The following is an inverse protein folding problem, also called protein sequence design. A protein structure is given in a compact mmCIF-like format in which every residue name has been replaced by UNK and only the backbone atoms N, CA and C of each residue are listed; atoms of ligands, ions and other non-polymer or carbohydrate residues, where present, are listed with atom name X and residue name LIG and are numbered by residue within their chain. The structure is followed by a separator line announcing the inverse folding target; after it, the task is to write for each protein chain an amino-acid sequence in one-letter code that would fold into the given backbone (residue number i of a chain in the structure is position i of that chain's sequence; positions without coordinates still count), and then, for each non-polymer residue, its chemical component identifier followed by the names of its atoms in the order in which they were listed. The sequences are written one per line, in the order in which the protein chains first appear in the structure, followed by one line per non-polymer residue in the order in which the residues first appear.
data_IF_119749296158
#
_entry.id   IF_119749296158
#
_cell.length_a   1.000
_cell.length_b   1.000
_cell.length_c   1.000
_cell.angle_alpha   90.00
_cell.angle_beta   90.00
_cell.angle_gamma   90.00
#
_symmetry.space_group_name_H-M   'P 1'
#
loop_
_entity.id
_entity.type
_entity.pdbx_description
1 polymer ?
#
# COMPACT_ATOMS: atom_id res chain seq x y z
N UNK A 1 -28.67 -12.17 -36.93
CA UNK A 1 -28.35 -12.67 -35.55
C UNK A 1 -27.06 -12.39 -35.30
N UNK A 2 -26.71 -11.17 -35.10
CA UNK A 2 -24.83 -11.35 -34.38
C UNK A 2 -24.88 -11.93 -33.09
N UNK A 3 -24.39 -12.28 -32.66
CA UNK A 3 -23.88 -13.17 -31.76
C UNK A 3 -22.47 -11.67 -31.39
N UNK A 4 -22.70 -11.23 -30.36
CA UNK A 4 -21.47 -10.40 -29.80
C UNK A 4 -20.88 -11.43 -28.94
N UNK A 5 -19.46 -11.51 -29.17
CA UNK A 5 -18.51 -12.05 -28.57
C UNK A 5 -18.32 -11.27 -27.25
N UNK A 6 -19.20 -11.98 -26.23
CA UNK A 6 -18.68 -11.49 -24.86
C UNK A 6 -16.95 -12.13 -24.64
N UNK A 7 -16.12 -10.97 -24.97
CA UNK A 7 -15.14 -11.59 -24.72
C UNK A 7 -14.88 -12.12 -22.60
N UNK A 8 -15.10 -13.28 -22.26
CA UNK A 8 -14.94 -14.36 -21.37
C UNK A 8 -13.69 -13.38 -20.49
N UNK A 9 -13.82 -12.37 -19.84
CA UNK A 9 -12.76 -11.54 -19.46
C UNK A 9 -12.43 -12.10 -18.01
N UNK A 10 -11.29 -13.33 -18.09
CA UNK A 10 -10.69 -13.69 -16.69
C UNK A 10 -10.67 -12.62 -15.80
N UNK A 11 -10.90 -12.66 -14.26
CA UNK A 11 -11.08 -11.52 -13.63
C UNK A 11 -9.66 -11.43 -13.26
N UNK A 12 -8.70 -12.72 -13.24
CA UNK A 12 -7.31 -12.51 -12.50
C UNK A 12 -6.52 -12.42 -13.76
N UNK A 13 -6.62 -12.22 -14.70
CA UNK A 13 -6.39 -11.66 -16.01
C UNK A 13 -6.50 -10.23 -16.06
N UNK A 14 -7.76 -9.68 -16.02
CA UNK A 14 -7.89 -8.51 -16.04
C UNK A 14 -7.18 -7.69 -14.76
N UNK A 15 -6.75 -8.37 -13.85
CA UNK A 15 -6.24 -7.52 -12.00
C UNK A 15 -4.79 -7.17 -12.83
N UNK A 16 -4.04 -8.57 -13.05
CA UNK A 16 -2.66 -8.64 -13.89
C UNK A 16 -2.48 -7.37 -14.43
N UNK A 17 -3.71 -7.26 -15.82
CA UNK A 17 -3.17 -6.28 -16.43
C UNK A 17 -3.23 -4.99 -16.13
N UNK A 18 -4.28 -4.64 -14.94
CA UNK A 18 -4.42 -3.59 -14.29
C UNK A 18 -3.38 -3.13 -13.17
N UNK A 19 -2.37 -3.86 -12.92
CA UNK A 19 -1.88 -3.70 -12.00
C UNK A 19 -0.14 -3.53 -13.01
N UNK A 20 -0.01 -4.57 -13.81
CA UNK A 20 1.05 -3.82 -14.83
C UNK A 20 1.01 -2.50 -15.69
N UNK A 21 -0.70 -2.18 -16.18
CA UNK A 21 -0.61 -0.80 -16.47
C UNK A 21 -0.39 0.51 -15.52
N UNK A 22 -0.92 -0.25 -13.96
CA UNK A 22 -0.70 1.10 -13.20
C UNK A 22 0.83 0.47 -12.50
N UNK A 23 1.97 0.22 -12.84
CA UNK A 23 2.95 -0.28 -12.47
C UNK A 23 4.01 0.47 -13.58
N UNK A 24 3.17 0.64 -15.08
CA UNK A 24 3.81 1.20 -16.03
C UNK A 24 3.74 2.86 -15.92
N UNK A 25 2.88 3.04 -15.51
CA UNK A 25 2.06 4.31 -15.77
C UNK A 25 2.49 4.91 -14.27
N UNK A 26 2.66 4.59 -13.19
CA UNK A 26 3.60 5.43 -11.81
C UNK A 26 5.20 4.96 -12.06
N UNK A 27 5.70 4.48 -12.74
CA UNK A 27 6.90 4.35 -12.94
C UNK A 27 7.39 5.45 -13.92
N UNK A 28 6.88 5.63 -15.41
CA UNK A 28 7.27 6.66 -16.14
C UNK A 28 6.73 8.14 -15.49
N UNK A 29 5.18 8.36 -14.83
CA UNK A 29 5.49 9.66 -13.97
C UNK A 29 6.27 9.90 -13.02
N UNK A 30 6.78 8.94 -11.89
CA UNK A 30 8.01 8.98 -10.83
C UNK A 30 8.96 9.60 -11.32
N UNK A 31 9.98 8.67 -12.79
CA UNK A 31 10.84 9.13 -13.28
C UNK A 31 10.62 10.29 -13.88
N UNK A 32 9.19 11.00 -14.83
CA UNK A 32 9.49 11.83 -15.89
C UNK A 32 9.42 13.39 -14.58
N UNK A 33 9.14 12.98 -12.86
CA UNK A 33 9.19 14.51 -12.37
C UNK A 33 10.36 14.35 -11.49
N UNK A 34 11.44 13.58 -11.68
CA UNK A 34 12.35 13.20 -11.14
C UNK A 34 13.41 14.17 -12.20
N UNK A 35 13.38 13.51 -13.73
CA UNK A 35 13.74 14.31 -14.27
C UNK A 35 13.37 16.01 -14.66
N UNK A 36 12.30 16.41 -14.66
CA UNK A 36 11.38 17.85 -14.41
C UNK A 36 12.83 18.19 -13.38
N UNK A 37 12.59 17.79 -12.16
CA UNK A 37 13.14 17.80 -11.19
C UNK A 37 14.79 18.53 -11.05
N UNK A 38 15.60 17.56 -11.79
CA UNK A 38 16.44 17.56 -12.53
C UNK A 38 17.29 18.79 -13.57
N UNK A 39 15.97 18.80 -14.09
CA UNK A 39 16.58 19.92 -15.46
C UNK A 39 16.07 21.52 -14.70
N UNK A 40 15.24 21.44 -14.05
CA UNK A 40 15.32 22.87 -12.67
C UNK A 40 16.42 22.99 -12.06
N UNK A 41 16.57 21.87 -11.68
CA UNK A 41 17.79 22.11 -10.94
C UNK A 41 19.34 22.34 -11.54
N UNK A 42 19.26 22.36 -12.74
CA UNK A 42 20.84 22.43 -13.49
C UNK A 42 20.37 23.42 -14.52
N UNK A 43 19.00 24.04 -14.64
CA UNK A 43 18.93 25.65 -14.90
C UNK A 43 19.28 26.65 -14.09
N UNK A 44 18.92 26.11 -12.53
CA UNK A 44 19.46 27.73 -11.65
C UNK A 44 21.10 27.51 -11.78
N UNK A 45 22.15 26.79 -12.19
CA UNK A 45 23.71 27.26 -12.61
C UNK A 45 24.44 27.09 -11.47
N UNK A 46 23.87 26.61 -10.63
CA UNK A 46 25.00 25.68 -8.94
C UNK A 46 26.50 25.68 -9.68
N UNK A 47 26.97 26.02 -8.90
CA UNK A 47 28.32 26.00 -8.60
C UNK A 47 29.31 24.06 -8.58
N UNK A 48 28.52 23.53 -7.40
CA UNK A 48 28.63 22.05 -7.13
C UNK A 48 27.60 21.08 -7.29
N UNK A 49 28.28 19.80 -7.30
CA UNK A 49 26.95 18.88 -7.26
C UNK A 49 26.42 18.68 -6.20
N UNK A 50 27.46 18.93 -4.93
CA UNK A 50 26.78 19.55 -3.55
C UNK A 50 25.36 19.86 -3.20
N UNK A 51 25.55 21.15 -4.01
CA UNK A 51 24.80 21.94 -3.73
C UNK A 51 23.79 21.38 -4.94
N UNK A 52 23.28 21.04 -5.43
CA UNK A 52 22.47 20.20 -6.67
C UNK A 52 21.74 19.30 -6.04
N UNK A 53 22.35 18.04 -5.26
CA UNK A 53 21.87 17.31 -4.45
C UNK A 53 21.20 17.33 -3.09
N UNK A 54 21.63 18.37 -2.76
CA UNK A 54 21.07 19.07 -1.23
C UNK A 54 19.56 19.74 -1.32
N UNK A 55 19.56 20.02 -2.97
CA UNK A 55 17.75 20.81 -3.48
C UNK A 55 17.13 19.35 -3.59
N UNK A 56 17.50 18.71 -4.25
CA UNK A 56 17.26 17.33 -4.88
C UNK A 56 16.27 16.63 -3.30
N UNK A 57 17.53 16.65 -2.62
CA UNK A 57 17.02 16.23 -1.11
C UNK A 57 15.95 16.47 -0.78
N UNK A 58 15.19 17.54 -1.41
CA UNK A 58 13.67 18.11 -0.80
C UNK A 58 12.63 17.28 -1.57
N UNK A 59 12.81 16.54 -2.60
CA UNK A 59 12.12 15.71 -3.07
C UNK A 59 12.16 14.22 -2.96
N UNK A 60 13.62 13.61 -2.65
CA UNK A 60 14.07 12.15 -2.53
C UNK A 60 14.57 12.46 -0.99
N UNK A 61 14.27 12.00 -0.35
CA UNK A 61 14.44 12.18 0.80
C UNK A 61 15.64 11.07 1.10
N UNK A 62 16.60 11.11 2.45
CA UNK A 62 17.88 10.72 2.64
C UNK A 62 19.14 10.72 1.55
N UNK A 63 19.17 11.49 0.29
CA UNK A 63 20.28 11.49 -0.65
C UNK A 63 21.47 11.68 -0.03
N UNK A 64 22.56 10.75 -0.23
CA UNK A 64 23.93 11.55 0.01
C UNK A 64 23.59 10.74 1.12
N UNK A 65 22.62 10.70 2.15
CA UNK A 65 23.05 9.32 3.71
C UNK A 65 24.10 8.39 2.98
N UNK A 66 25.35 8.20 4.17
CA UNK A 66 26.42 7.06 3.73
C UNK A 66 25.19 6.20 4.57
N UNK A 67 24.53 4.89 3.65
CA UNK A 67 23.38 4.19 4.23
C UNK A 67 23.95 3.13 5.47
N UNK A 68 23.15 3.25 5.93
CA UNK A 68 23.41 2.22 7.73
C UNK A 68 24.02 0.87 7.07
N UNK A 69 25.50 0.94 7.81
CA UNK A 69 26.46 0.14 7.79
C UNK A 69 26.28 -1.29 8.52
N UNK A 70 25.51 -1.19 9.51
CA UNK A 70 25.15 -2.28 9.92
C UNK A 70 23.58 -3.19 9.80
N UNK A 71 23.13 -3.91 8.84
CA UNK A 71 22.44 -4.25 8.70
C UNK A 71 21.56 -5.67 9.02
N UNK A 72 20.61 -5.68 9.43
CA UNK A 72 20.64 -7.10 10.33
C UNK A 72 20.47 -8.18 8.97
N UNK A 73 19.80 -9.47 9.70
CA UNK A 73 20.13 -10.56 8.71
C UNK A 73 18.64 -10.54 7.67
N UNK A 74 17.30 -9.82 8.70
CA UNK A 74 16.18 -9.93 8.15
C UNK A 74 16.06 -8.96 7.29
N UNK A 75 16.76 -8.04 6.94
CA UNK A 75 16.81 -6.52 6.16
C UNK A 75 16.00 -7.30 5.24
N UNK A 76 15.09 -6.55 4.42
CA UNK A 76 14.71 -6.24 3.38
C UNK A 76 15.18 -6.04 2.26
N UNK A 77 15.40 -6.76 0.61
CA UNK A 77 16.16 -6.54 0.02
C UNK A 77 16.18 -5.32 -1.04
N UNK A 78 14.62 -4.62 -1.29
CA UNK A 78 14.68 -3.51 -1.81
C UNK A 78 15.04 -2.30 -0.93
N UNK A 79 14.75 -2.52 0.43
CA UNK A 79 15.03 -1.42 1.16
C UNK A 79 17.01 -1.15 1.22
N UNK A 80 17.78 -2.30 1.48
CA UNK A 80 18.87 -2.49 0.86
C UNK A 80 19.77 -1.99 0.30
N UNK A 81 18.88 -2.21 -1.02
CA UNK A 81 19.10 -2.02 -2.44
C UNK A 81 19.21 -0.63 -2.54
N UNK A 82 17.80 0.04 -2.60
CA UNK A 82 18.18 1.49 -2.32
C UNK A 82 18.80 2.19 -1.43
N UNK A 83 19.15 1.97 -0.47
CA UNK A 83 19.81 2.88 0.60
C UNK A 83 21.28 2.74 0.20
N UNK A 84 21.97 1.23 -0.78
CA UNK A 84 23.01 1.23 -1.46
C UNK A 84 23.39 2.30 -2.51
N UNK A 85 22.11 1.85 -3.11
CA UNK A 85 22.46 2.84 -4.41
C UNK A 85 22.14 4.42 -4.41
N UNK A 86 21.25 4.71 -3.23
CA UNK A 86 21.50 6.27 -2.87
C UNK A 86 22.81 6.73 -1.88
N UNK A 87 23.39 5.87 -1.96
CA UNK A 87 24.84 6.11 -1.02
C UNK A 87 25.76 6.08 -2.09
N UNK A 88 25.68 5.65 -2.97
CA UNK A 88 27.08 5.89 -4.17
C UNK A 88 25.79 6.96 -5.30
N UNK A 89 25.03 7.79 -4.91
CA UNK A 89 24.51 8.94 -5.45
C UNK A 89 25.75 10.13 -5.71
N UNK A 90 26.86 10.61 -6.48
CA UNK A 90 27.31 11.56 -6.31
C UNK A 90 27.30 13.09 -7.59
N UNK A 91 26.92 12.40 -8.32
CA UNK A 91 25.95 13.71 -9.35
C UNK A 91 24.31 13.51 -9.30
N UNK A 92 23.67 14.73 -9.71
CA UNK A 92 22.26 14.65 -10.11
C UNK A 92 21.94 13.67 -10.97
N UNK A 93 22.57 13.16 -12.36
CA UNK A 93 22.21 13.03 -13.23
C UNK A 93 21.81 11.17 -13.14
N UNK A 94 22.89 10.96 -11.53
CA UNK A 94 22.70 9.49 -11.45
C UNK A 94 21.16 9.30 -10.67
N UNK A 95 20.60 9.76 -10.35
CA UNK A 95 18.96 9.72 -9.67
C UNK A 95 18.11 9.21 -10.98
N UNK A 96 18.31 9.35 -12.21
CA UNK A 96 17.36 9.23 -13.23
C UNK A 96 17.79 7.43 -13.83
N UNK A 97 18.18 7.05 -12.89
CA UNK A 97 18.33 5.26 -12.76
C UNK A 97 18.50 4.66 -11.66
N UNK A 98 18.55 5.45 -10.45
CA UNK A 98 18.76 5.20 -8.95
C UNK A 98 17.47 4.60 -8.69
N UNK A 99 17.33 3.25 -7.91
CA UNK A 99 16.54 2.57 -7.58
C UNK A 99 15.57 3.02 -6.03
N UNK A 100 14.47 3.35 -6.28
CA UNK A 100 13.48 3.13 -5.25
C UNK A 100 12.48 2.21 -5.81
N UNK A 101 11.88 1.60 -4.46
CA UNK A 101 11.33 0.23 -4.01
C UNK A 101 9.64 0.77 -4.17
N UNK A 102 9.57 1.79 -4.65
CA UNK A 102 7.90 2.27 -4.41
C UNK A 102 7.86 3.03 -5.75
N UNK A 103 9.50 3.25 -6.83
CA UNK A 103 8.83 3.77 -7.88
C UNK A 103 7.91 3.62 -8.99
N UNK A 104 7.59 2.19 -8.84
CA UNK A 104 6.48 2.14 -9.95
C UNK A 104 4.83 1.69 -8.89
N UNK A 105 5.44 2.49 -7.64
CA UNK A 105 3.93 2.22 -6.73
C UNK A 105 3.53 1.54 -6.63
N UNK A 106 4.01 0.25 -6.78
CA UNK A 106 3.56 -1.54 -6.23
C UNK A 106 4.42 -1.99 -5.04
N UNK A 107 3.73 -2.28 -3.85
CA UNK A 107 4.61 -3.46 -2.96
C UNK A 107 4.29 -4.72 -3.58
N UNK A 108 5.43 -5.48 -3.63
CA UNK A 108 5.22 -7.13 -4.25
C UNK A 108 4.47 -7.65 -3.33
N UNK A 109 4.25 -8.81 -3.54
CA UNK A 109 3.22 -9.57 -2.76
C UNK A 109 4.15 -10.88 -2.13
N UNK A 110 4.12 -11.33 -1.20
CA UNK A 110 4.52 -12.15 0.06
C UNK A 110 3.27 -13.21 0.02
N UNK A 111 1.89 -13.52 -0.22
CA UNK A 111 1.74 -14.43 -0.50
C UNK A 111 1.75 -15.38 -2.30
N UNK A 112 2.70 -16.19 -2.06
CA UNK A 112 2.59 -16.61 -2.85
C UNK A 112 2.15 -18.16 -3.53
N UNK A 113 1.90 -18.71 -2.74
CA UNK A 113 1.11 -19.56 -2.92
C UNK A 113 0.01 -19.38 -3.11
N UNK A 114 -1.49 -20.27 -4.02
CA UNK A 114 -3.39 -20.12 -3.30
C UNK A 114 -3.09 -20.23 -2.12
N UNK A 115 -2.32 -21.34 -1.37
CA UNK A 115 -2.48 -21.43 -0.18
C UNK A 115 -2.65 -20.28 1.24
N UNK A 116 -1.21 -19.62 0.97
CA UNK A 116 -0.76 -18.36 1.64
C UNK A 116 -2.13 -17.43 1.14
N UNK A 117 -2.75 -17.19 -0.08
CA UNK A 117 -3.87 -16.71 -0.23
C UNK A 117 -4.90 -16.49 0.28
N UNK A 118 -5.30 -18.20 0.25
CA UNK A 118 -6.81 -18.54 0.95
C UNK A 118 -6.46 -18.42 2.41
N UNK A 119 -5.50 -18.88 2.82
CA UNK A 119 -5.28 -18.81 4.76
C UNK A 119 -5.70 -17.00 5.19
N UNK A 120 -5.30 -16.21 3.81
CA UNK A 120 -5.55 -14.84 4.42
C UNK A 120 -6.83 -14.14 3.97
N UNK A 121 -7.44 -14.46 3.01
CA UNK A 121 -8.90 -13.89 2.90
C UNK A 121 -9.90 -14.92 3.61
N UNK A 122 -9.80 -16.38 4.49
CA UNK A 122 -10.51 -17.19 5.29
C UNK A 122 -10.17 -16.34 6.98
N UNK A 123 -8.95 -15.67 7.06
CA UNK A 123 -8.96 -14.81 8.54
C UNK A 123 -9.30 -13.68 8.29
N UNK A 124 -9.56 -13.00 7.64
CA UNK A 124 -10.17 -11.66 6.98
C UNK A 124 -11.22 -11.49 7.16
N UNK A 125 -12.17 -12.53 6.58
CA UNK A 125 -13.77 -13.06 6.55
C UNK A 125 -13.72 -13.08 8.09
N UNK A 126 -12.91 -14.04 8.26
CA UNK A 126 -13.54 -14.38 10.01
C UNK A 126 -13.26 -13.67 11.13
N UNK A 127 -12.56 -13.22 10.88
CA UNK A 127 -12.27 -11.52 12.16
C UNK A 127 -13.50 -10.48 11.44
N UNK A 128 -13.78 -10.06 10.09
CA UNK A 128 -14.66 -9.30 10.03
C UNK A 128 -16.36 -9.16 10.69
N UNK A 129 -16.51 -10.76 10.18
CA UNK A 129 -17.67 -11.10 10.79
C UNK A 129 -17.65 -11.40 12.51
N UNK A 130 -16.73 -11.98 12.94
CA UNK A 130 -16.90 -11.58 14.56
C UNK A 130 -16.70 -10.68 14.76
N UNK A 131 -16.63 -9.50 13.97
CA UNK A 131 -16.57 -8.10 14.33
C UNK A 131 -18.13 -7.51 14.29
N UNK A 132 -18.47 -7.76 13.41
CA UNK A 132 -20.00 -7.31 12.94
C UNK A 132 -20.67 -7.90 13.77
N UNK A 133 -20.44 -9.25 14.23
CA UNK A 133 -21.94 -9.71 15.19
C UNK A 133 -21.39 -9.71 16.87
N UNK A 134 -20.26 -8.85 17.01
CA UNK A 134 -20.33 -7.89 18.18
C UNK A 134 -21.09 -6.75 18.58
N UNK A 135 -21.13 -5.80 17.27
CA UNK A 135 -22.36 -4.97 16.75
C UNK A 135 -23.04 -5.23 16.68
N UNK A 136 -24.01 -6.38 17.03
CA UNK A 136 -25.52 -6.64 17.08
C UNK A 136 -25.91 -6.76 15.43
N UNK A 137 -25.62 -7.55 14.47
CA UNK A 137 -25.64 -7.56 13.45
C UNK A 137 -25.31 -9.33 13.33
N UNK A 138 -26.29 -10.16 13.78
CA UNK A 138 -26.06 -11.32 14.39
C UNK A 138 -26.76 -12.13 12.30
N UNK A 139 -27.37 -11.37 11.39
CA UNK A 139 -27.75 -12.49 10.63
C UNK A 139 -27.37 -11.91 9.49
N UNK A 140 -25.95 -11.31 9.72
CA UNK A 140 -25.46 -10.12 8.40
C UNK A 140 -24.30 -10.60 7.98
N UNK A 141 -24.15 -11.26 6.90
CA UNK A 141 -22.79 -12.14 6.43
C UNK A 141 -21.80 -11.30 5.71
N UNK A 142 -20.19 -10.82 5.98
CA UNK A 142 -19.52 -10.02 5.03
C UNK A 142 -19.07 -11.32 3.94
N UNK A 143 -19.05 -11.26 3.26
CA UNK A 143 -18.60 -12.13 2.26
C UNK A 143 -16.96 -11.95 2.24
N UNK A 144 -16.52 -12.85 1.58
CA UNK A 144 -15.02 -12.91 0.95
C UNK A 144 -15.12 -11.95 -0.11
N UNK A 145 -13.60 -11.15 -0.41
CA UNK A 145 -13.81 -9.99 -1.89
C UNK A 145 -12.93 -10.81 -2.69
N UNK A 146 -13.20 -11.53 -3.66
CA UNK A 146 -12.83 -11.99 -4.78
C UNK A 146 -11.70 -10.64 -5.47
N UNK A 147 -12.04 -9.58 -5.48
CA UNK A 147 -11.03 -8.79 -6.01
C UNK A 147 -10.04 -8.47 -5.15
N UNK A 148 -9.98 -8.31 -3.81
CA UNK A 148 -8.61 -8.11 -2.87
C UNK A 148 -7.97 -9.54 -3.05
N UNK A 149 -8.58 -10.58 -3.36
CA UNK A 149 -8.16 -12.04 -3.59
C UNK A 149 -7.21 -12.27 -5.16
N UNK A 150 -7.91 -11.83 -5.76
CA UNK A 150 -6.83 -11.20 -7.48
C UNK A 150 -6.08 -10.36 -7.13
N UNK A 151 -6.29 -8.85 -6.35
CA UNK A 151 -5.39 -7.97 -5.86
C UNK A 151 -3.66 -9.03 -5.43
N UNK A 152 -4.25 -9.37 -4.20
CA UNK A 152 -2.91 -10.06 -3.62
C UNK A 152 -2.08 -10.96 -4.36
N UNK A 153 -2.73 -11.94 -5.18
CA UNK A 153 -1.56 -12.49 -6.18
C UNK A 153 -0.37 -11.61 -6.92
N UNK A 154 -1.10 -10.06 -6.94
CA UNK A 154 -0.04 -9.45 -7.57
C UNK A 154 0.92 -8.08 -6.96
N UNK A 155 0.30 -7.95 -5.81
CA UNK A 155 0.64 -7.06 -5.28
C UNK A 155 -0.31 -7.28 -3.45
N UNK A 156 0.83 -6.64 -2.18
CA UNK A 156 0.35 -6.57 -1.06
C UNK A 156 -0.19 -5.28 -0.75
N UNK A 157 -0.22 -4.32 -1.98
CA UNK A 157 -0.42 -3.18 -1.73
C UNK A 157 0.15 -1.98 -2.56
N UNK A 158 -0.61 -0.49 -2.67
CA UNK A 158 0.24 0.42 -3.67
C UNK A 158 0.80 1.68 -2.83
N UNK A 159 1.66 2.22 -2.88
CA UNK A 159 2.20 3.63 -2.46
C UNK A 159 2.79 4.35 -3.12
N UNK A 160 2.49 5.83 -3.03
CA UNK A 160 3.57 6.88 -4.23
C UNK A 160 4.66 6.94 -3.14
N UNK A 161 6.21 7.37 -3.66
CA UNK A 161 7.32 7.56 -3.01
C UNK A 161 7.11 8.62 -2.16
N UNK A 162 6.31 9.60 -2.48
CA UNK A 162 5.32 10.94 -2.11
C UNK A 162 6.93 11.81 -2.55
N UNK A 163 7.60 12.15 -4.02
CA UNK A 163 8.37 12.94 -4.18
C UNK A 163 7.86 14.05 -4.53
N UNK A 164 6.20 14.22 -4.52
CA UNK A 164 5.52 15.75 -4.59
C UNK A 164 5.14 16.00 -3.63
N UNK A 165 5.58 15.78 -2.10
CA UNK A 165 5.04 15.95 -0.59
C UNK A 165 3.46 15.88 -0.57
N UNK A 166 2.54 14.84 -1.37
CA UNK A 166 1.49 15.61 -1.24
C UNK A 166 0.82 14.60 -0.31
N UNK A 167 1.35 14.01 0.38
CA UNK A 167 0.74 12.89 1.50
C UNK A 167 -0.08 11.92 1.41
N UNK A 168 -0.18 11.83 0.16
CA UNK A 168 -0.91 10.04 -0.37
C UNK A 168 -0.58 9.18 0.44
N UNK A 169 -2.06 8.91 0.93
CA UNK A 169 -1.46 7.46 1.91
C UNK A 169 -1.75 6.50 1.07
N UNK A 170 -0.73 5.44 1.83
CA UNK A 170 -0.62 4.19 0.85
C UNK A 170 -1.94 3.03 0.93
N UNK A 171 -1.97 2.25 0.16
CA UNK A 171 -3.15 1.29 0.58
C UNK A 171 -2.58 0.00 0.29
N UNK A 172 -2.12 -0.55 1.56
CA UNK A 172 -1.34 -1.77 2.14
C UNK A 172 -2.71 -3.09 3.21
N UNK A 173 -3.34 -3.41 1.97
CA UNK A 173 -3.93 -4.45 2.71
C UNK A 173 -3.55 -5.70 3.49
N UNK A 174 -2.01 -5.99 2.66
CA UNK A 174 -1.52 -7.20 3.23
C UNK A 174 -0.78 -6.78 4.21
N UNK A 175 -0.54 -7.11 5.42
CA UNK A 175 0.17 -7.08 6.74
C UNK A 175 1.21 -7.76 6.36
N UNK A 176 2.92 -8.02 7.14
CA UNK A 176 4.25 -8.66 7.17
C UNK A 176 4.05 -9.77 7.30
N UNK A 177 3.29 -10.23 6.31
CA UNK A 177 3.42 -11.93 6.66
C UNK A 177 3.45 -12.69 5.16
N UNK A 178 3.84 -13.84 5.63
CA UNK A 178 4.35 -14.37 4.11
C UNK A 178 5.64 -14.63 3.60
N UNK A 179 5.90 -15.15 2.45
CA UNK A 179 7.37 -15.66 2.19
C UNK A 179 7.92 -14.35 1.69
N UNK A 180 9.42 -14.08 2.67
CA UNK A 180 10.34 -12.84 2.75
C UNK A 180 11.50 -12.48 1.44
N UNK A 181 11.89 -11.23 1.05
CA UNK A 181 12.78 -11.60 0.40
C UNK A 181 14.01 -10.71 0.88
N UNK A 182 14.88 -11.23 1.32
CA UNK A 182 16.27 -10.85 2.24
C UNK A 182 17.06 -10.37 1.44
N UNK A 183 17.70 -9.19 1.88
CA UNK A 183 18.95 -8.62 1.52
C UNK A 183 20.20 -9.79 1.27
N UNK A 184 20.03 -10.53 2.68
CA UNK A 184 21.42 -11.70 2.53
C UNK A 184 20.76 -13.00 2.87
N UNK A 185 20.21 -13.21 1.56
CA UNK A 185 19.37 -14.78 1.86
C UNK A 185 20.90 -16.12 2.19
N UNK A 186 21.99 -15.57 1.94
CA UNK A 186 23.05 -16.82 1.91
C UNK A 186 23.81 -16.69 3.33
N UNK A 187 23.31 -15.59 4.51
CA UNK A 187 23.58 -15.45 6.06
C UNK A 187 23.57 -16.80 6.58
N UNK A 188 24.23 -17.65 7.32
CA UNK A 188 23.62 -18.84 8.26
C UNK A 188 22.25 -18.71 9.06
N UNK A 189 22.02 -17.46 9.62
CA UNK A 189 21.05 -17.24 10.12
C UNK A 189 19.83 -17.34 9.44
N UNK A 190 19.65 -16.40 8.03
CA UNK A 190 18.82 -16.74 7.23
C UNK A 190 18.37 -18.03 6.54
N UNK A 191 19.57 -18.63 6.44
CA UNK A 191 19.70 -20.27 5.60
C UNK A 191 19.07 -21.16 6.59
N UNK A 192 19.41 -20.84 7.77
CA UNK A 192 18.70 -21.74 8.95
C UNK A 192 17.54 -21.31 9.83
N UNK A 193 16.54 -20.22 9.17
CA UNK A 193 15.37 -20.18 9.20
C UNK A 193 14.44 -21.21 8.79
N UNK A 194 13.54 -22.19 9.74
CA UNK A 194 12.44 -22.73 9.25
C UNK A 194 11.81 -21.80 7.55
N UNK A 195 10.90 -22.13 6.31
CA UNK A 195 10.12 -21.73 6.01
C UNK A 195 8.44 -21.06 7.07
N UNK A 196 8.13 -20.55 6.41
CA UNK A 196 7.23 -19.64 7.41
C UNK A 196 6.09 -20.75 7.14
N UNK A 197 5.85 -20.88 8.38
CA UNK A 197 4.65 -21.80 9.46
C UNK A 197 2.96 -21.10 8.64
N UNK A 198 2.21 -21.60 7.96
CA UNK A 198 1.32 -21.12 7.84
C UNK A 198 0.19 -20.77 8.73
N UNK A 199 0.11 -22.07 9.93
CA UNK A 199 -0.67 -21.96 10.84
C UNK A 199 -0.13 -20.60 11.97
N UNK A 200 1.35 -20.30 12.10
CA UNK A 200 1.71 -19.50 13.08
C UNK A 200 1.22 -18.34 12.42
N UNK A 201 1.48 -18.43 11.15
CA UNK A 201 0.90 -16.67 10.37
C UNK A 201 -0.45 -16.77 10.54
N UNK A 202 -1.12 -17.44 10.51
CA UNK A 202 -3.07 -16.95 11.08
C UNK A 202 -2.87 -16.67 11.60
N UNK A 203 -2.48 -17.35 13.08
CA UNK A 203 -2.80 -16.70 14.41
C UNK A 203 -1.97 -15.19 14.72
N UNK A 204 -0.99 -14.77 13.75
CA UNK A 204 -0.55 -13.66 13.90
C UNK A 204 -1.20 -12.73 12.89
N UNK A 205 -1.56 -12.93 11.73
CA UNK A 205 -2.32 -11.88 11.05
C UNK A 205 -3.72 -11.69 11.80
N UNK A 206 -4.39 -12.90 12.62
CA UNK A 206 -5.38 -13.05 13.54
C UNK A 206 -5.62 -11.91 14.44
N UNK A 207 -4.48 -11.82 15.32
CA UNK A 207 -3.90 -10.66 16.30
C UNK A 207 -3.67 -9.10 15.06
N UNK A 208 -2.89 -9.23 14.70
CA UNK A 208 -2.78 -7.59 13.43
C UNK A 208 -4.26 -7.26 13.07
N UNK A 209 -5.20 -8.15 12.53
CA UNK A 209 -6.42 -7.73 11.88
C UNK A 209 -7.27 -7.23 13.41
N UNK A 210 -7.85 -8.10 14.25
CA UNK A 210 -7.99 -7.79 15.62
C UNK A 210 -7.90 -6.38 15.97
N UNK A 211 -6.15 -5.36 15.68
CA UNK A 211 -6.10 -4.72 16.34
C UNK A 211 -6.23 -3.55 15.43
N UNK A 212 -6.31 -3.92 14.01
CA UNK A 212 -6.33 -3.06 13.14
C UNK A 212 -7.43 -2.60 12.65
N UNK A 213 -8.79 -3.71 12.95
CA UNK A 213 -10.12 -3.37 13.10
C UNK A 213 -10.21 -1.99 13.57
N UNK A 214 -11.00 -0.90 12.76
CA UNK A 214 -11.43 0.19 12.73
C UNK A 214 -12.82 0.21 13.71
N UNK A 215 -12.03 0.50 15.03
CA UNK A 215 -13.54 0.98 16.42
C UNK A 215 -14.57 1.44 15.63
N UNK A 216 -15.73 1.20 16.49
CA UNK A 216 -17.02 1.95 16.36
C UNK A 216 -16.69 3.28 16.24
N UNK A 217 -16.66 3.44 17.30
CA UNK A 217 -15.90 5.33 17.51
C UNK A 217 -15.00 5.67 16.49
N UNK A 218 -14.12 5.38 16.00
CA UNK A 218 -13.70 5.54 15.01
C UNK A 218 -14.20 6.28 13.60
N UNK A 219 -14.89 4.64 13.36
CA UNK A 219 -15.95 4.29 12.12
C UNK A 219 -16.85 5.84 11.96
N UNK A 220 -17.69 5.87 13.14
CA UNK A 220 -18.56 6.92 13.46
C UNK A 220 -18.08 8.36 13.34
N UNK A 221 -16.71 8.34 13.82
CA UNK A 221 -16.25 9.78 14.19
C UNK A 221 -15.44 10.71 12.54
N UNK A 222 -14.93 9.32 11.69
CA UNK A 222 -14.32 9.86 10.60
C UNK A 222 -14.11 9.54 9.43
N UNK A 223 -15.46 8.78 9.17
CA UNK A 223 -15.90 8.22 7.66
C UNK A 223 -16.90 9.28 7.51
N UNK A 224 -16.89 9.73 5.90
CA UNK A 224 -18.03 10.60 5.74
C UNK A 224 -19.08 10.07 6.08
N UNK A 225 -20.18 11.13 6.18
CA UNK A 225 -21.35 10.56 6.95
C UNK A 225 -22.75 9.88 5.86
N UNK A 226 -21.49 10.30 4.72
CA UNK A 226 -22.47 9.58 3.12
C UNK A 226 -22.46 8.11 3.93
N UNK A 227 -21.59 7.36 4.06
CA UNK A 227 -21.13 5.35 4.23
C UNK A 227 -21.47 5.56 5.76
N UNK A 228 -22.31 4.04 4.82
CA UNK A 228 -22.74 3.46 6.20
C UNK A 228 -21.73 2.03 6.15
N UNK A 229 -20.85 1.64 7.34
CA UNK A 229 -20.00 0.70 7.52
C UNK A 229 -20.19 -0.09 8.38
N UNK A 230 -19.94 -1.23 7.90
CA UNK A 230 -20.22 -2.60 8.91
C UNK A 230 -18.81 -3.06 9.67
N UNK A 231 -17.63 -2.89 8.99
CA UNK A 231 -16.57 -3.22 9.22
C UNK A 231 -15.49 -2.82 8.36
N UNK A 232 -14.42 -2.47 8.90
CA UNK A 232 -13.03 -1.79 7.86
C UNK A 232 -11.65 -2.32 8.62
N UNK A 233 -11.00 -2.00 7.65
CA UNK A 233 -9.46 -2.37 8.26
C UNK A 233 -8.37 -0.57 8.02
N UNK A 234 -7.78 -0.68 8.62
CA UNK A 234 -6.93 1.18 8.44
C UNK A 234 -5.87 0.40 7.70
N UNK A 235 -5.25 1.00 6.43
CA UNK A 235 -4.33 0.03 5.71
C UNK A 235 -3.57 1.43 5.06
N UNK A 236 -3.11 2.56 5.77
CA UNK A 236 -2.33 3.17 5.34
C UNK A 236 -2.40 4.93 6.47
N UNK A 237 -1.26 5.42 6.66
CA UNK A 237 -1.41 7.02 6.89
C UNK A 237 -0.05 7.42 5.74
N UNK A 238 -0.97 8.71 4.80
CA UNK A 238 -0.15 9.72 4.22
C UNK A 238 0.22 10.62 5.23
N UNK A 239 1.59 11.22 5.44
CA UNK A 239 2.07 12.02 6.23
C UNK A 239 2.15 13.48 5.04
N UNK A 240 1.80 14.22 5.77
CA UNK A 240 1.81 15.97 5.17
C UNK A 240 2.94 16.43 5.63
N UNK A 241 4.46 17.15 5.74
CA UNK A 241 5.52 17.44 7.44
C UNK A 241 5.47 17.08 8.56
N UNK A 242 5.20 15.60 8.17
CA UNK A 242 5.28 14.80 9.56
C UNK A 242 3.64 14.76 10.17
N UNK A 243 3.00 15.16 9.70
CA UNK A 243 1.21 15.50 10.09
C UNK A 243 0.75 13.85 8.99
N UNK A 244 -0.26 13.37 9.93
CA UNK A 244 -0.83 12.45 9.34
C UNK A 244 -1.87 13.76 8.47
N UNK A 245 -2.56 13.55 6.84
CA UNK A 245 -2.61 14.21 6.37
C UNK A 245 -4.18 13.15 5.41
N UNK A 246 -4.26 11.91 5.12
CA UNK A 246 -5.22 11.22 4.41
C UNK A 246 -5.12 9.98 5.42
N UNK A 247 -5.90 8.80 5.33
CA UNK A 247 -5.59 7.69 5.65
C UNK A 247 -6.06 7.31 4.58
N UNK A 248 -6.09 5.72 4.90
CA UNK A 248 -6.86 4.88 3.39
C UNK A 248 -7.36 3.88 4.46
N UNK A 249 -8.63 3.33 4.38
CA UNK A 249 -9.17 2.04 4.66
C UNK A 249 -10.00 1.10 3.42
N UNK A 250 -9.81 -0.21 3.75
CA UNK A 250 -10.52 -1.45 3.34
C UNK A 250 -11.58 -1.54 3.98
N UNK A 251 -12.88 -1.10 3.64
CA UNK A 251 -14.28 -1.04 4.43
C UNK A 251 -15.36 -1.72 3.73
N UNK A 252 -15.49 -2.77 4.54
CA UNK A 252 -17.49 -3.24 4.13
C UNK A 252 -18.52 -2.08 4.14
N UNK A 253 -18.70 -1.31 2.94
CA UNK A 253 -19.97 -0.10 3.35
C UNK A 253 -20.93 -0.04 2.32
N UNK A 254 -22.34 0.64 2.59
CA UNK A 254 -22.85 1.40 1.24
C UNK A 254 -22.78 2.77 1.47
N UNK A 255 -23.77 3.49 0.78
CA UNK A 255 -24.31 5.19 0.76
C UNK A 255 -25.21 4.72 1.62
N UNK A 256 -25.02 5.43 2.22
CA UNK A 256 -26.90 5.76 3.14
C UNK A 256 -28.37 5.51 1.95
N UNK A 257 -29.47 5.06 2.62
CA UNK A 257 -30.30 4.55 1.71
C UNK A 257 -31.38 5.91 1.09
N UNK A 258 -31.15 6.94 2.26
CA UNK A 258 -31.73 8.44 2.44
C UNK A 258 -30.71 8.65 1.18
N UNK A 259 -29.63 8.45 0.92
CA UNK A 259 -28.70 9.51 0.15
C UNK A 259 -29.21 9.93 -1.37
N UNK A 260 -29.23 10.84 -2.12
CA UNK A 260 -29.81 11.45 -3.60
C UNK A 260 -28.79 10.48 -4.51
N UNK A 261 -27.16 10.08 -4.11
CA UNK A 261 -26.73 9.33 -5.10
C UNK A 261 -26.87 8.54 -5.44
N UNK A 262 -27.38 7.68 -6.11
CA UNK A 262 -28.02 6.08 -6.61
C UNK A 262 -26.41 5.16 -6.64
N UNK A 263 -25.25 5.95 -6.73
CA UNK A 263 -23.94 4.98 -6.52
C UNK A 263 -23.93 4.16 -5.86
N UNK A 264 -23.10 3.52 -5.34
CA UNK A 264 -23.04 2.39 -4.46
C UNK A 264 -23.80 2.27 -3.44
N UNK A 265 -25.14 1.95 -3.62
CA UNK A 265 -26.51 1.70 -2.66
C UNK A 265 -26.05 0.32 -2.21
N UNK A 266 -25.60 -0.48 -2.98
CA UNK A 266 -25.32 -1.92 -2.80
C UNK A 266 -24.33 -2.41 -1.49
N UNK A 267 -23.93 -3.07 -0.74
CA UNK A 267 -22.98 -3.35 -0.02
C UNK A 267 -21.95 -3.95 -0.70
N UNK A 268 -20.92 -3.72 -0.53
CA UNK A 268 -19.40 -4.00 -1.42
C UNK A 268 -18.27 -3.52 -0.17
N UNK A 269 -16.98 -4.34 -0.88
CA UNK A 269 -15.93 -3.93 0.09
C UNK A 269 -15.40 -2.51 -0.78
N UNK A 270 -14.92 -1.52 -0.12
CA UNK A 270 -14.40 -0.60 -1.05
C UNK A 270 -12.70 -0.10 -0.40
N UNK A 271 -12.46 0.23 -0.86
CA UNK A 271 -11.09 1.44 -0.72
C UNK A 271 -11.43 2.69 -0.19
N UNK A 272 -11.25 3.16 0.80
CA UNK A 272 -11.92 4.44 1.15
C UNK A 272 -10.28 5.25 1.98
N UNK A 273 -10.50 6.46 1.00
CA UNK A 273 -9.39 7.68 1.42
C UNK A 273 -10.48 8.93 1.82
N UNK A 274 -9.27 9.29 3.14
CA UNK A 274 -10.39 10.24 4.04
C UNK A 274 -9.29 10.96 4.69
N UNK A 275 -9.68 11.77 5.36
CA UNK A 275 -8.81 13.06 5.72
C UNK A 275 -8.41 12.91 7.16
N UNK A 276 -7.71 12.71 7.92
CA UNK A 276 -6.83 12.13 9.25
C UNK A 276 -7.31 12.94 10.18
N UNK A 277 -7.79 14.28 9.73
CA UNK A 277 -8.49 15.09 10.82
C UNK A 277 -9.66 14.82 10.89
N UNK A 278 -10.02 14.09 11.86
CA UNK A 278 -11.60 14.02 12.36
C UNK A 278 -12.05 15.57 12.63
N UNK A 279 -13.31 16.23 11.87
CA UNK A 279 -13.71 17.49 11.72
C UNK A 279 -12.88 18.56 12.99
N UNK A 280 -12.16 18.84 12.15
CA UNK A 280 -11.60 20.66 12.83
C UNK A 280 -12.79 21.12 13.00
N UNK A 281 -13.27 21.39 14.27
CA UNK A 281 -14.30 22.57 14.77
C UNK A 281 -13.75 23.57 14.32
N UNK A 282 -13.83 24.24 13.25
CA UNK A 282 -14.12 25.54 12.79
C UNK A 282 -12.90 26.35 12.69
N UNK A 283 -12.08 26.28 11.47
CA UNK A 283 -11.36 27.87 11.21
C UNK A 283 -12.58 28.41 9.76
#
# INVERSE_FOLDING_TARGET
MSSGTQLDTNPGETMRLAVERFRTKMESSNRQFIQDRINEIEAMHLSTEKEKLRIMSRYWDNLGDKGQSNWSDDAPRDMVRQAREMANVSRLQDLKTTFHEHMDGVNPTTLVTDEWRQMFLETLESVCNKAAEKYGDHNFHIPICDDLGHFIKYANGVQDPDFRHSGICPWKPVPYIGIRHYAFPDRPSIRALPLPDIAKSRDQLKRYLEYSLLGEDFIYSTFDKDLEVKVGLHTGCGLRRGYDEWYSAYVYCRRYEDDPDPSHKDWAWRVVIFHAGGANPTL
#
